data_IF_670168349768
#
_entry.id   IF_670168349768
#
_cell.length_a   1.000
_cell.length_b   1.000
_cell.length_c   1.000
_cell.angle_alpha   90.00
_cell.angle_beta   90.00
_cell.angle_gamma   90.00
#
_symmetry.space_group_name_H-M   'P 1'
#
loop_
_entity.id
_entity.type
_entity.pdbx_description
1 polymer ?
#
# COMPACT_ATOMS: atom_id res chain seq x y z
N UNK A 1 -5.54 -6.50 28.65
CA UNK A 1 -6.24 -5.41 28.64
C UNK A 1 -6.19 -4.59 27.21
N UNK A 2 -7.20 -4.27 26.88
CA UNK A 2 -6.89 -3.29 25.23
C UNK A 2 -5.93 -2.12 25.85
N UNK A 3 -5.06 -1.35 25.44
CA UNK A 3 -4.61 0.20 25.87
C UNK A 3 -6.01 0.94 25.00
N UNK A 4 -7.19 1.16 25.57
CA UNK A 4 -8.09 2.02 25.35
C UNK A 4 -7.83 3.18 26.18
N UNK A 5 -6.89 4.08 25.14
CA UNK A 5 -6.53 5.20 25.81
C UNK A 5 -7.79 6.65 25.68
N UNK A 6 -7.61 7.09 27.08
CA UNK A 6 -8.33 8.00 27.45
C UNK A 6 -7.91 9.07 26.65
N UNK A 7 -8.98 9.48 26.12
CA UNK A 7 -8.58 11.16 24.94
C UNK A 7 -9.03 12.22 25.82
N UNK A 8 -7.88 13.50 25.75
CA UNK A 8 -8.75 14.87 27.14
C UNK A 8 -9.38 15.58 25.78
N UNK A 9 -9.34 15.32 24.91
CA UNK A 9 -10.84 16.30 23.84
C UNK A 9 -10.20 15.78 22.49
N UNK A 10 -11.16 16.35 21.56
CA UNK A 10 -10.93 15.81 20.29
C UNK A 10 -9.80 17.05 19.58
N UNK A 11 -9.34 17.18 20.30
CA UNK A 11 -8.13 18.55 20.37
C UNK A 11 -6.54 17.65 20.89
N UNK A 12 -6.54 16.55 21.11
CA UNK A 12 -5.76 15.66 21.82
C UNK A 12 -4.20 15.28 20.27
N UNK A 13 -3.25 15.87 20.41
CA UNK A 13 -2.10 15.73 19.42
C UNK A 13 -2.01 14.28 19.14
N UNK A 14 -2.01 13.19 19.30
CA UNK A 14 -2.15 11.82 19.27
C UNK A 14 -3.16 11.97 17.85
N UNK A 15 -4.16 12.02 17.58
CA UNK A 15 -5.37 12.11 16.62
C UNK A 15 -4.35 13.14 15.38
N UNK A 16 -3.21 14.01 15.22
CA UNK A 16 -2.57 14.35 14.15
C UNK A 16 -2.94 13.38 13.16
N UNK A 17 -2.61 12.26 12.94
CA UNK A 17 -2.48 11.13 11.85
C UNK A 17 -4.00 11.49 11.01
N UNK A 18 -5.01 11.52 11.93
CA UNK A 18 -6.55 11.22 11.29
C UNK A 18 -7.16 12.68 11.22
N UNK A 19 -6.27 13.84 11.63
CA UNK A 19 -7.01 14.85 10.89
C UNK A 19 -6.77 15.24 9.31
N UNK A 20 -8.05 16.37 9.21
CA UNK A 20 -8.37 16.23 7.76
C UNK A 20 -7.51 15.93 6.82
N UNK A 21 -8.25 14.59 6.68
CA UNK A 21 -7.89 13.66 5.90
C UNK A 21 -8.62 13.48 4.24
N UNK A 22 -10.23 14.45 3.99
CA UNK A 22 -10.63 15.13 3.09
C UNK A 22 -9.33 15.77 2.33
N UNK A 23 -9.07 15.35 0.94
CA UNK A 23 -8.33 15.62 -0.01
C UNK A 23 -7.17 16.49 0.43
N UNK A 24 -6.31 15.46 1.74
CA UNK A 24 -5.07 16.01 2.11
C UNK A 24 -4.12 14.88 1.04
N UNK A 25 -2.72 15.19 0.69
CA UNK A 25 -2.25 14.78 -0.14
C UNK A 25 -1.45 13.79 1.60
N UNK A 26 -1.38 12.56 0.72
CA UNK A 26 -0.51 11.59 1.76
C UNK A 26 0.62 10.80 1.29
N UNK A 27 1.19 11.50 0.09
CA UNK A 27 2.31 11.80 -0.51
C UNK A 27 3.70 11.97 0.24
N UNK A 28 4.60 10.72 0.52
CA UNK A 28 5.52 11.09 1.95
C UNK A 28 5.38 12.01 2.92
N UNK A 29 4.04 11.32 3.05
CA UNK A 29 4.06 11.59 4.95
C UNK A 29 4.05 10.03 5.88
N UNK A 30 4.55 10.30 6.81
CA UNK A 30 5.34 9.61 7.64
C UNK A 30 4.35 8.27 7.98
N UNK A 31 3.24 8.69 8.18
CA UNK A 31 2.07 7.41 7.98
C UNK A 31 0.94 7.48 7.29
N UNK A 32 0.31 6.31 7.43
CA UNK A 32 -0.80 6.06 6.16
C UNK A 32 -2.12 5.52 6.55
N UNK A 33 -3.03 5.93 6.46
CA UNK A 33 -4.46 5.71 6.95
C UNK A 33 -5.23 4.66 6.08
N UNK A 34 -5.85 3.67 6.84
CA UNK A 34 -6.43 2.87 6.59
C UNK A 34 -7.69 2.76 6.92
N UNK A 35 -9.34 2.04 6.13
CA UNK A 35 -10.42 2.65 6.35
C UNK A 35 -11.13 1.01 6.48
N UNK A 36 -11.64 0.87 7.46
CA UNK A 36 -12.65 -0.22 7.65
C UNK A 36 -11.97 -1.77 8.25
N UNK A 37 -12.81 -2.34 9.00
CA UNK A 37 -12.32 -3.39 9.98
C UNK A 37 -11.80 -4.52 9.22
N UNK A 38 -11.71 -4.96 7.81
CA UNK A 38 -11.18 -5.93 6.69
C UNK A 38 -9.84 -5.38 6.67
N UNK A 39 -9.62 -4.15 6.48
CA UNK A 39 -7.96 -3.58 5.96
C UNK A 39 -7.32 -3.17 7.22
N UNK A 40 -7.89 -3.35 8.32
CA UNK A 40 -7.40 -2.49 9.89
C UNK A 40 -7.07 -3.79 10.55
N UNK A 41 -7.93 -5.20 10.34
CA UNK A 41 -7.33 -6.79 10.68
C UNK A 41 -6.70 -6.74 9.67
N UNK A 42 -6.68 -6.53 8.93
CA UNK A 42 -5.35 -6.84 7.47
C UNK A 42 -3.76 -6.23 7.74
N UNK A 43 -4.19 -4.77 8.22
CA UNK A 43 -2.74 -4.28 8.39
C UNK A 43 -2.55 -4.85 9.56
N UNK A 44 -3.08 -4.85 10.97
CA UNK A 44 -2.56 -5.65 12.23
C UNK A 44 -2.11 -6.77 12.21
N UNK A 45 -2.09 -7.41 11.30
CA UNK A 45 -1.73 -8.59 10.50
C UNK A 45 -0.68 -8.61 9.93
N UNK A 46 -0.79 -7.73 9.46
CA UNK A 46 0.74 -7.78 8.70
C UNK A 46 2.10 -7.12 9.55
N UNK A 47 3.45 -7.58 8.76
CA UNK A 47 4.41 -7.41 9.46
C UNK A 47 4.63 -5.38 9.75
N UNK A 48 3.87 -4.56 9.15
CA UNK A 48 3.88 -2.93 9.19
C UNK A 48 3.65 -2.88 10.51
N UNK A 49 4.73 -1.91 11.09
CA UNK A 49 4.14 -0.92 12.22
C UNK A 49 3.14 -0.29 12.31
N UNK A 50 2.18 -0.71 13.56
CA UNK A 50 0.71 0.21 13.31
C UNK A 50 0.53 0.87 15.33
N UNK A 51 0.63 2.20 14.55
CA UNK A 51 0.77 3.18 15.48
C UNK A 51 -0.45 3.53 16.17
N UNK A 52 -1.65 3.15 15.92
CA UNK A 52 -2.80 3.37 16.86
C UNK A 52 -4.11 3.01 15.81
N UNK A 53 -5.25 2.94 16.45
CA UNK A 53 -6.59 2.31 15.87
C UNK A 53 -7.17 3.87 16.33
N UNK A 54 -8.42 3.96 15.27
CA UNK A 54 -9.29 4.93 16.06
C UNK A 54 -10.82 4.42 15.75
N UNK A 55 -11.44 3.98 16.73
CA UNK A 55 -12.59 3.62 16.77
C UNK A 55 -13.95 4.03 17.06
N UNK A 56 -15.22 3.92 16.32
CA UNK A 56 -16.89 4.61 16.42
C UNK A 56 -16.87 3.78 18.09
N UNK A 57 -17.56 4.50 19.03
CA UNK A 57 -18.12 3.95 20.32
C UNK A 57 -19.18 3.05 20.27
N UNK A 58 -19.61 2.97 18.86
CA UNK A 58 -20.51 2.01 18.46
C UNK A 58 -20.37 0.64 17.81
N UNK A 59 -18.84 0.94 17.47
CA UNK A 59 -18.18 -0.45 17.09
C UNK A 59 -17.36 -1.39 17.84
N UNK A 60 -16.52 -0.70 19.18
CA UNK A 60 -15.51 -1.07 19.53
C UNK A 60 -15.56 -2.16 19.77
N UNK A 61 -16.97 -3.19 20.59
CA UNK A 61 -17.24 -4.49 21.03
C UNK A 61 -17.15 -5.30 19.75
N UNK A 62 -17.39 -4.81 18.74
CA UNK A 62 -17.25 -5.77 17.17
C UNK A 62 -15.56 -5.37 16.85
N UNK A 63 -14.92 -4.99 16.63
CA UNK A 63 -13.64 -4.71 16.62
C UNK A 63 -12.36 -5.33 17.55
N UNK A 64 -12.93 -5.31 18.96
CA UNK A 64 -12.33 -5.64 20.28
C UNK A 64 -11.17 -6.94 20.06
N UNK A 65 -11.97 -7.85 18.93
CA UNK A 65 -11.40 -9.03 19.58
C UNK A 65 -10.07 -9.30 18.15
N UNK A 66 -9.92 -8.15 17.16
CA UNK A 66 -8.78 -7.87 16.41
C UNK A 66 -7.65 -6.58 17.06
N UNK A 67 -8.24 -6.42 18.04
CA UNK A 67 -6.92 -5.07 18.48
C UNK A 67 -6.17 -6.23 19.29
N UNK A 68 -4.57 -5.82 19.19
CA UNK A 68 -3.94 -6.30 19.97
C UNK A 68 -3.73 -5.40 20.81
N UNK A 69 -3.36 -5.59 22.82
CA UNK A 69 -3.02 -5.06 23.67
C UNK A 69 -1.74 -3.73 23.59
N UNK A 70 -0.83 -3.98 22.73
CA UNK A 70 0.19 -3.36 22.47
C UNK A 70 0.07 -2.19 21.34
N UNK A 71 -1.09 -2.07 20.85
CA UNK A 71 -1.70 -0.46 19.63
C UNK A 71 -2.34 -0.23 20.82
N UNK A 72 -2.38 1.12 20.36
CA UNK A 72 -3.22 2.31 21.11
C UNK A 72 -4.58 2.43 20.77
N UNK A 73 -5.47 2.54 21.69
CA UNK A 73 -6.87 2.67 20.88
C UNK A 73 -7.74 3.89 20.85
N UNK A 74 -8.15 4.54 20.20
CA UNK A 74 -8.38 5.71 21.07
C UNK A 74 -10.05 5.37 20.40
N UNK A 75 -10.70 5.89 21.15
CA UNK A 75 -12.55 5.35 20.60
C UNK A 75 -13.20 6.96 20.83
N UNK A 76 -14.07 7.27 19.98
CA UNK A 76 -15.28 8.56 19.88
C UNK A 76 -16.40 8.26 19.55
N UNK A 77 -17.04 9.04 19.35
CA UNK A 77 -18.26 9.11 19.33
C UNK A 77 -18.12 9.86 17.52
N UNK A 78 -19.38 8.93 16.94
CA UNK A 78 -19.11 9.36 15.10
C UNK A 78 -19.07 10.40 14.78
N UNK A 79 -19.68 11.42 15.65
CA UNK A 79 -19.54 12.76 15.11
C UNK A 79 -18.26 13.76 15.40
N UNK A 80 -17.87 13.20 16.26
CA UNK A 80 -16.56 13.94 16.92
C UNK A 80 -15.47 13.40 15.96
N UNK A 81 -15.18 11.63 15.06
CA UNK A 81 -14.79 11.71 14.45
C UNK A 81 -15.00 12.22 13.02
N UNK A 82 -16.22 12.37 12.82
CA UNK A 82 -16.37 12.94 11.48
C UNK A 82 -15.75 14.49 11.65
N UNK A 83 -15.50 15.35 12.69
CA UNK A 83 -14.66 16.16 12.93
C UNK A 83 -13.63 16.34 12.59
N UNK A 84 -13.08 15.15 13.14
CA UNK A 84 -11.61 15.05 12.75
C UNK A 84 -11.08 14.87 11.89
N UNK A 85 -11.66 14.01 11.05
CA UNK A 85 -10.93 13.50 9.67
C UNK A 85 -11.54 14.31 8.35
N UNK A 86 -12.85 15.05 8.50
CA UNK A 86 -13.25 16.14 7.73
C UNK A 86 -14.02 15.55 6.28
N UNK A 87 -15.04 13.84 6.54
CA UNK A 87 -15.95 13.79 6.23
C UNK A 87 -17.20 12.58 6.66
N UNK A 88 -17.89 12.27 6.14
CA UNK A 88 -18.64 11.23 6.18
C UNK A 88 -18.24 10.24 6.95
N UNK A 89 -18.35 9.15 8.04
CA UNK A 89 -17.44 8.54 8.69
C UNK A 89 -18.67 6.96 9.01
N UNK A 90 -18.67 6.04 7.84
CA UNK A 90 -19.44 5.39 7.71
C UNK A 90 -18.81 4.01 8.46
N UNK A 91 -17.44 3.76 8.16
CA UNK A 91 -16.80 2.43 8.25
C UNK A 91 -16.63 2.18 10.04
N UNK A 92 -16.85 3.40 10.53
CA UNK A 92 -16.86 2.94 12.29
C UNK A 92 -15.13 2.55 12.98
N UNK A 93 -14.13 2.48 11.78
CA UNK A 93 -13.01 2.14 12.19
C UNK A 93 -11.49 2.77 11.24
N UNK A 94 -10.61 3.36 12.25
CA UNK A 94 -9.49 3.63 11.14
C UNK A 94 -8.53 2.82 11.43
N UNK A 95 -7.18 2.88 11.04
CA UNK A 95 -6.24 2.38 11.07
C UNK A 95 -4.59 3.34 10.88
N UNK A 96 -3.89 3.63 11.94
CA UNK A 96 -2.45 4.33 11.32
C UNK A 96 -1.71 3.22 11.20
N UNK A 97 -0.82 3.25 10.33
CA UNK A 97 0.12 2.51 10.03
C UNK A 97 1.67 3.46 9.76
N UNK A 98 2.92 2.96 9.97
CA UNK A 98 3.73 3.50 9.94
C UNK A 98 4.19 3.19 8.02
N UNK A 99 4.83 4.14 7.56
CA UNK A 99 4.85 3.89 6.29
C UNK A 99 6.57 3.31 6.31
N UNK A 100 6.70 2.11 5.91
CA UNK A 100 8.01 1.64 5.59
C UNK A 100 8.68 1.97 4.93
N UNK A 101 9.82 1.95 5.21
CA UNK A 101 11.12 2.89 4.38
C UNK A 101 10.88 2.58 2.54
N UNK A 102 11.11 3.42 1.88
CA UNK A 102 11.00 3.33 0.33
C UNK A 102 12.14 2.41 0.15
N UNK A 103 11.73 1.26 -0.75
CA UNK A 103 13.47 0.06 -1.32
C UNK A 103 13.68 1.06 -2.41
N UNK A 104 15.03 1.10 -2.31
CA UNK A 104 15.70 1.67 -3.09
C UNK A 104 15.96 0.31 -5.07
N UNK A 105 16.29 0.69 -5.77
CA UNK A 105 15.67 -0.02 -6.92
C UNK A 105 17.11 -0.70 -7.01
N UNK A 106 18.62 -0.81 -6.26
CA UNK A 106 19.22 -1.53 -6.57
C UNK A 106 19.04 -2.64 -5.61
N UNK A 107 18.18 -2.58 -4.37
CA UNK A 107 18.08 -4.03 -3.13
C UNK A 107 17.39 -4.46 -4.37
N UNK A 108 16.49 -4.59 -5.56
CA UNK A 108 15.76 -5.69 -6.06
C UNK A 108 16.58 -6.32 -6.56
N UNK A 109 17.93 -6.20 -7.10
CA UNK A 109 18.72 -7.47 -7.69
C UNK A 109 19.78 -7.88 -6.39
N UNK A 110 19.56 -7.31 -5.19
CA UNK A 110 20.77 -7.96 -4.17
C UNK A 110 21.09 -9.15 -4.46
N UNK A 111 22.00 -10.19 -3.79
CA UNK A 111 22.04 -11.70 -3.92
C UNK A 111 21.47 -11.95 -2.50
N UNK A 112 21.15 -13.43 -2.51
CA UNK A 112 20.51 -14.14 -1.60
C UNK A 112 18.56 -13.74 -1.10
N UNK A 113 18.31 -13.26 -2.71
CA UNK A 113 16.74 -12.52 -2.81
C UNK A 113 15.89 -14.18 -3.45
N UNK A 114 14.61 -14.16 -3.10
CA UNK A 114 14.21 -15.55 -3.79
C UNK A 114 14.07 -14.93 -5.41
N UNK A 115 13.56 -15.51 -6.31
CA UNK A 115 13.32 -15.07 -7.92
C UNK A 115 12.50 -14.14 -8.01
N UNK A 116 13.00 -13.32 -9.17
CA UNK A 116 12.20 -12.14 -8.95
C UNK A 116 10.65 -12.04 -9.64
N UNK A 117 9.80 -12.29 -9.33
CA UNK A 117 8.19 -12.34 -10.29
C UNK A 117 7.98 -10.69 -10.01
N UNK A 118 8.19 -9.67 -10.66
CA UNK A 118 7.65 -8.34 -10.69
C UNK A 118 6.92 -8.09 -11.36
N UNK A 119 6.22 -6.68 -11.46
CA UNK A 119 5.87 -5.95 -11.82
C UNK A 119 6.35 -4.28 -12.16
N UNK A 120 6.45 -4.16 -13.37
CA UNK A 120 6.90 -2.50 -13.40
C UNK A 120 5.57 -1.55 -14.00
N UNK A 121 5.65 -0.13 -13.44
CA UNK A 121 4.55 0.79 -13.77
C UNK A 121 5.56 1.65 -13.86
N UNK A 122 5.77 2.05 -15.11
CA UNK A 122 6.71 3.55 -15.65
C UNK A 122 5.93 5.03 -15.02
N UNK A 123 4.76 4.63 -15.16
CA UNK A 123 3.67 5.67 -15.25
C UNK A 123 2.27 5.55 -14.63
N UNK A 124 1.81 5.84 -13.44
CA UNK A 124 0.57 5.36 -13.34
C UNK A 124 0.35 6.43 -12.70
N UNK A 125 -0.38 7.30 -12.52
CA UNK A 125 -1.21 8.66 -11.67
C UNK A 125 -2.83 8.38 -11.14
N UNK A 126 -3.09 7.31 -11.75
CA UNK A 126 -4.92 6.13 -11.30
C UNK A 126 -4.71 5.75 -9.95
N UNK A 127 -4.83 6.26 -8.44
CA UNK A 127 -4.81 5.13 -7.64
C UNK A 127 -5.82 3.78 -7.39
N UNK A 128 -6.68 3.83 -8.44
CA UNK A 128 -7.81 2.52 -8.38
C UNK A 128 -6.95 1.90 -9.46
N UNK A 129 -5.86 2.08 -10.42
CA UNK A 129 -5.48 1.35 -11.31
C UNK A 129 -4.18 0.58 -10.85
N UNK A 130 -3.40 1.53 -10.24
CA UNK A 130 -2.54 1.32 -9.28
C UNK A 130 -2.87 0.42 -8.20
N UNK A 131 -3.98 0.07 -7.66
CA UNK A 131 -4.49 -0.52 -6.49
C UNK A 131 -5.21 -2.26 -7.23
N UNK A 132 -5.58 -1.85 -8.29
CA UNK A 132 -5.73 -3.22 -8.43
C UNK A 132 -4.85 -3.77 -9.54
N UNK A 133 -3.71 -3.07 -10.08
CA UNK A 133 -2.43 -3.93 -10.57
C UNK A 133 -1.53 -4.39 -9.23
N UNK A 134 -2.06 -3.92 -8.16
CA UNK A 134 -1.39 -4.35 -6.99
C UNK A 134 -1.50 -5.51 -6.36
N UNK A 135 -3.38 -5.50 -6.45
CA UNK A 135 -4.36 -7.11 -5.97
C UNK A 135 -3.96 -7.58 -6.55
N UNK A 136 -3.93 -8.08 -8.28
CA UNK A 136 -3.67 -8.81 -8.96
C UNK A 136 -2.16 -9.37 -8.75
N UNK A 137 -1.10 -8.48 -8.92
CA UNK A 137 -0.02 -8.91 -8.40
C UNK A 137 0.35 -9.78 -7.33
N UNK A 138 -0.40 -9.56 -6.26
CA UNK A 138 -0.27 -9.86 -5.14
C UNK A 138 -0.80 -11.36 -5.19
N UNK A 139 -2.21 -11.43 -5.53
CA UNK A 139 -3.26 -12.98 -5.87
C UNK A 139 -2.15 -13.78 -7.18
N UNK A 140 -1.57 -13.35 -7.71
CA UNK A 140 -0.41 -14.12 -9.02
C UNK A 140 0.48 -14.59 -8.51
N UNK A 141 1.22 -14.03 -7.01
CA UNK A 141 2.18 -14.37 -6.16
C UNK A 141 3.45 -13.73 -6.42
N UNK A 142 3.31 -12.39 -7.46
CA UNK A 142 4.67 -11.40 -7.48
C UNK A 142 4.99 -11.12 -5.99
N UNK A 143 6.04 -10.87 -6.62
CA UNK A 143 7.11 -10.72 -5.11
C UNK A 143 7.70 -9.47 -5.22
N UNK A 144 7.72 -8.34 -6.27
CA UNK A 144 7.90 -7.25 -6.51
C UNK A 144 6.76 -6.32 -6.94
N UNK A 145 7.07 -4.86 -6.70
CA UNK A 145 5.97 -3.81 -7.48
C UNK A 145 7.18 -2.97 -7.33
N UNK A 146 7.82 -2.92 -9.22
CA UNK A 146 8.19 -1.59 -9.54
C UNK A 146 7.62 0.17 -9.91
N UNK A 147 7.65 1.43 -8.63
CA UNK A 147 7.07 2.19 -9.45
C UNK A 147 7.93 3.30 -10.00
N UNK A 148 7.82 3.74 -11.54
CA UNK A 148 8.31 4.86 -11.79
C UNK A 148 8.48 6.23 -10.65
N UNK A 149 8.65 7.15 -11.21
CA UNK A 149 8.91 8.50 -10.07
C UNK A 149 7.81 9.51 -10.84
N UNK A 150 6.51 8.99 -11.48
CA UNK A 150 5.52 10.13 -11.76
C UNK A 150 4.21 8.91 -11.47
N UNK A 151 4.64 7.86 -10.86
CA UNK A 151 3.43 6.83 -9.95
C UNK A 151 2.96 7.89 -9.01
N UNK A 152 1.22 7.37 -8.49
CA UNK A 152 0.84 7.91 -7.38
C UNK A 152 1.43 7.01 -6.30
N UNK A 153 0.98 7.53 -5.29
CA UNK A 153 1.57 6.63 -3.69
C UNK A 153 0.58 5.15 -3.74
N UNK A 154 1.23 4.15 -3.52
CA UNK A 154 0.67 2.95 -2.86
C UNK A 154 0.58 2.68 -1.97
N UNK A 155 0.39 3.46 -0.58
CA UNK A 155 0.16 3.89 0.46
C UNK A 155 -1.21 4.79 0.53
N UNK A 156 -1.63 5.49 -0.42
CA UNK A 156 -2.66 6.39 -0.40
C UNK A 156 -3.90 5.53 0.18
N UNK A 157 -5.23 6.07 0.87
CA UNK A 157 -5.84 5.39 1.35
C UNK A 157 -7.09 4.84 0.30
N UNK A 158 -6.75 5.59 -1.31
CA UNK A 158 -7.75 4.94 -2.30
C UNK A 158 -7.01 3.81 -2.74
N UNK A 159 -5.53 3.87 -2.84
CA UNK A 159 -4.80 2.85 -3.65
C UNK A 159 -5.10 1.64 -2.84
N UNK A 160 -4.79 1.92 -1.01
CA UNK A 160 -4.87 0.73 -0.28
C UNK A 160 -6.12 0.21 -0.10
N UNK A 161 -7.08 0.67 -0.34
CA UNK A 161 -8.79 0.39 -0.31
C UNK A 161 -8.80 -0.64 -1.80
N UNK A 162 -8.42 -0.05 -2.69
CA UNK A 162 -8.67 -0.71 -3.94
C UNK A 162 -7.79 -2.32 -4.16
N UNK A 163 -6.83 -2.18 -3.63
CA UNK A 163 -5.49 -3.62 -3.32
C UNK A 163 -5.91 -4.21 -2.53
N UNK A 164 -7.25 -3.95 -1.54
CA UNK A 164 -7.74 -4.51 -0.45
C UNK A 164 -6.43 -5.32 0.75
N UNK A 165 -5.40 -4.08 0.95
CA UNK A 165 -4.19 -4.00 1.21
C UNK A 165 -3.08 -5.11 0.79
N UNK A 166 -3.00 -5.03 -0.27
CA UNK A 166 -2.22 -5.71 -1.04
C UNK A 166 -0.44 -4.80 -0.93
N UNK A 167 -0.56 -3.60 -0.51
CA UNK A 167 0.07 -3.20 -0.51
C UNK A 167 1.06 -3.06 1.01
N UNK A 168 0.35 -3.76 2.09
CA UNK A 168 1.07 -4.30 3.45
C UNK A 168 1.94 -5.54 3.44
N UNK A 169 2.16 -6.26 2.04
CA UNK A 169 2.56 -7.33 1.66
C UNK A 169 3.59 -7.67 0.54
N UNK A 170 3.37 -6.04 -0.37
CA UNK A 170 3.88 -6.54 -1.48
C UNK A 170 4.65 -5.61 -1.70
N UNK A 171 5.97 -5.58 -1.51
CA UNK A 171 7.62 -4.67 -1.48
C UNK A 171 7.64 -3.90 -2.72
N UNK A 172 7.64 -2.20 -2.62
CA UNK A 172 7.40 -1.32 -3.66
C UNK A 172 8.66 -0.83 -3.52
N UNK A 173 9.50 -0.67 -4.90
CA UNK A 173 10.28 -0.02 -5.10
C UNK A 173 10.32 0.96 -6.06
N UNK A 174 10.77 2.00 -5.68
CA UNK A 174 10.82 3.26 -6.33
C UNK A 174 11.72 3.56 -7.31
N UNK A 175 11.74 3.72 -8.64
CA UNK A 175 12.93 4.45 -9.72
C UNK A 175 13.04 5.88 -9.41
N UNK A 176 14.72 6.05 -9.25
CA UNK A 176 15.15 7.92 -9.59
C UNK A 176 14.76 8.06 -10.43
N UNK A 177 15.22 6.95 -11.77
CA UNK A 177 15.21 7.36 -13.00
C UNK A 177 14.87 5.91 -13.91
N UNK A 178 13.21 6.09 -14.38
CA UNK A 178 12.47 4.99 -14.71
C UNK A 178 13.48 4.17 -15.61
N UNK A 179 13.47 4.86 -17.15
CA UNK A 179 14.36 4.35 -18.22
C UNK A 179 15.61 3.94 -17.79
N UNK A 180 16.85 4.39 -16.91
CA UNK A 180 17.67 3.96 -16.56
C UNK A 180 17.31 2.82 -15.70
N UNK A 181 16.89 2.89 -14.67
CA UNK A 181 16.63 1.67 -13.94
C UNK A 181 15.86 0.62 -14.62
N UNK A 182 15.45 0.44 -15.32
CA UNK A 182 14.74 -0.54 -16.38
C UNK A 182 15.57 -1.34 -16.95
N UNK A 183 16.73 -0.29 -17.83
CA UNK A 183 17.79 -0.29 -18.69
C UNK A 183 18.90 -1.54 -17.86
N UNK A 184 18.99 -1.14 -16.87
CA UNK A 184 19.88 -2.01 -15.22
C UNK A 184 19.50 -3.58 -15.47
N UNK A 185 17.84 -3.25 -15.24
CA UNK A 185 16.94 -4.65 -15.47
C UNK A 185 17.19 -5.18 -16.17
N UNK A 186 16.94 -4.98 -17.49
CA UNK A 186 17.42 -5.68 -18.52
C UNK A 186 18.87 -6.60 -18.78
N UNK A 187 19.80 -5.81 -18.30
CA UNK A 187 21.41 -6.11 -18.19
C UNK A 187 21.83 -6.78 -17.33
N UNK A 188 20.73 -7.15 -16.18
CA UNK A 188 20.86 -7.91 -15.17
C UNK A 188 21.00 -9.65 -15.64
N UNK A 189 22.11 -10.10 -15.45
CA UNK A 189 21.77 -11.54 -15.62
C UNK A 189 20.88 -12.46 -15.12
N UNK A 190 20.42 -13.17 -16.25
CA UNK A 190 18.89 -14.06 -15.74
C UNK A 190 18.04 -13.62 -15.92
N UNK A 191 17.58 -11.86 -16.23
CA UNK A 191 16.05 -11.35 -15.73
C UNK A 191 15.74 -11.32 -16.99
N UNK A 192 14.82 -11.60 -17.09
CA UNK A 192 13.79 -11.39 -18.12
C UNK A 192 12.34 -10.28 -18.28
N UNK A 193 12.49 -9.69 -18.90
CA UNK A 193 11.74 -8.08 -19.18
C UNK A 193 11.11 -8.56 -20.18
N UNK A 194 9.21 -8.91 -19.98
CA UNK A 194 8.32 -8.86 -20.91
C UNK A 194 7.31 -7.30 -20.58
N UNK A 195 7.45 -6.61 -22.18
CA UNK A 195 6.72 -5.72 -22.08
C UNK A 195 5.20 -5.92 -22.78
N UNK A 196 4.11 -5.16 -21.84
CA UNK A 196 2.51 -5.99 -21.94
C UNK A 196 2.27 -4.61 -23.18
N UNK A 197 2.11 -5.16 -24.19
CA UNK A 197 1.63 -3.93 -25.47
C UNK A 197 0.55 -4.11 -26.00
N UNK A 198 -0.52 -3.42 -26.90
CA UNK A 198 -1.36 -3.79 -27.60
C UNK A 198 -0.88 -3.57 -28.92
N UNK A 199 -0.14 -4.56 -29.35
CA UNK A 199 0.27 -4.35 -30.67
C UNK A 199 0.22 -5.87 -31.37
N UNK A 200 -0.19 -5.67 -32.89
CA UNK A 200 -0.67 -7.06 -33.65
C UNK A 200 0.41 -7.86 -33.86
N UNK A 201 1.55 -7.55 -33.77
CA UNK A 201 3.14 -7.96 -34.26
C UNK A 201 3.40 -8.32 -33.11
N UNK A 202 3.17 -8.43 -31.89
CA UNK A 202 3.84 -9.01 -30.61
C UNK A 202 3.61 -10.05 -30.42
N UNK A 203 4.51 -10.76 -29.52
CA UNK A 203 4.45 -12.25 -29.08
C UNK A 203 2.80 -12.32 -28.47
N UNK A 204 2.08 -13.22 -28.41
CA UNK A 204 0.86 -13.63 -27.44
C UNK A 204 1.85 -14.28 -26.56
N UNK A 205 1.41 -13.75 -25.18
CA UNK A 205 1.92 -14.06 -23.86
C UNK A 205 1.38 -15.75 -23.78
N UNK A 206 0.88 -16.66 -24.36
CA UNK A 206 0.96 -18.02 -24.64
C UNK A 206 2.25 -18.66 -24.93
N UNK A 207 2.61 -18.02 -25.48
CA UNK A 207 4.46 -18.21 -25.94
C UNK A 207 5.44 -17.66 -25.69
N UNK A 208 5.30 -16.79 -24.65
CA UNK A 208 6.06 -16.79 -23.59
C UNK A 208 6.51 -17.84 -22.65
N UNK A 209 7.88 -18.02 -22.71
CA UNK A 209 8.42 -18.94 -21.47
C UNK A 209 9.31 -18.30 -20.55
N UNK A 210 8.60 -17.74 -18.95
CA UNK A 210 9.15 -16.68 -18.15
C UNK A 210 10.32 -17.21 -17.95
N UNK A 211 11.58 -16.65 -17.45
CA UNK A 211 12.59 -17.15 -16.73
C UNK A 211 12.55 -16.96 -15.54
N UNK A 212 12.97 -17.78 -14.68
CA UNK A 212 12.83 -17.74 -12.98
C UNK A 212 12.99 -16.25 -12.74
N UNK A 213 13.84 -15.36 -12.95
CA UNK A 213 13.26 -13.99 -12.68
C UNK A 213 13.08 -13.02 -13.91
N UNK A 214 12.13 -12.72 -13.48
CA UNK A 214 11.27 -12.02 -14.97
C UNK A 214 10.26 -10.69 -13.95
N UNK A 215 10.51 -9.65 -15.12
CA UNK A 215 9.65 -8.57 -14.93
C UNK A 215 8.50 -8.50 -16.05
N UNK A 216 7.28 -8.18 -15.90
CA UNK A 216 6.10 -7.28 -16.60
C UNK A 216 6.26 -5.94 -16.62
N UNK A 217 6.53 -5.34 -17.57
CA UNK A 217 6.81 -4.03 -17.84
C UNK A 217 4.91 -3.73 -18.17
N UNK A 218 4.49 -2.36 -17.60
CA UNK A 218 3.03 -2.38 -18.15
C UNK A 218 3.19 -1.06 -18.52
N UNK A 219 2.92 -0.99 -19.87
CA UNK A 219 3.38 0.12 -20.64
C UNK A 219 1.72 0.80 -20.82
N UNK A 220 1.32 2.16 -19.81
CA UNK A 220 0.32 2.56 -20.07
C UNK A 220 0.41 4.11 -21.23
N UNK A 221 0.08 3.91 -22.19
CA UNK A 221 -0.05 5.51 -23.00
C UNK A 221 -0.77 6.56 -22.53
#
# INVERSE_FOLDING_TARGET
PLAVLDLDSAGDERLGPYRDLKGRSEFGAEHFIVEGEHLVGRLLSSALEVVSVLVSSRKIDRVRPLLPASVPVFVLDDDEIENIVGFKFHRGVLGCGKRPEELGFDQLLGSGRPALKAVACPEITDSENLGSIMRTARCLGLNALILGERCTDAYSRRCIRVSMGAAFTLPVYRCGAVVSDLKKLCAAPGVQLVGAVADPEALPLSGIVPADDWCCLLYTS
#
